data_IF_979476291617
#
_entry.id   IF_979476291617
#
_cell.length_a   1.000
_cell.length_b   1.000
_cell.length_c   1.000
_cell.angle_alpha   90.00
_cell.angle_beta   90.00
_cell.angle_gamma   90.00
#
_symmetry.space_group_name_H-M   'P 1'
#
loop_
_entity.id
_entity.type
_entity.pdbx_description
1 polymer ?
#
# COMPACT_ATOMS: atom_id res chain seq x y z
N UNK A 1 0.77 19.08 -15.23
CA UNK A 1 -1.02 18.46 -15.31
C UNK A 1 -1.54 18.49 -14.06
N UNK A 2 -2.91 19.14 -13.91
CA UNK A 2 -3.88 18.51 -12.88
C UNK A 2 -3.61 17.10 -12.46
N UNK A 3 -3.62 16.59 -10.88
CA UNK A 3 -3.39 15.59 -10.97
C UNK A 3 -4.40 14.70 -10.88
N UNK A 4 -5.63 15.09 -10.59
CA UNK A 4 -6.76 14.29 -11.10
C UNK A 4 -7.53 14.32 -12.71
N UNK A 5 -6.76 14.66 -13.53
CA UNK A 5 -6.73 15.05 -15.06
C UNK A 5 -6.22 13.69 -15.43
N UNK A 6 -5.25 13.01 -14.65
CA UNK A 6 -3.79 12.47 -14.65
C UNK A 6 -4.85 10.74 -14.87
N UNK A 7 -5.53 10.79 -13.64
CA UNK A 7 -6.15 9.70 -12.91
C UNK A 7 -7.37 9.64 -14.23
N UNK A 8 -8.42 10.44 -14.69
CA UNK A 8 -9.85 9.96 -15.58
C UNK A 8 -9.15 9.97 -16.55
N UNK A 9 -7.92 10.16 -16.90
CA UNK A 9 -7.55 9.94 -18.63
C UNK A 9 -7.00 8.21 -18.76
N UNK A 10 -6.21 8.27 -17.42
CA UNK A 10 -5.79 6.52 -17.58
C UNK A 10 -7.79 5.81 -17.53
N UNK A 11 -8.59 5.60 -16.86
CA UNK A 11 -9.61 5.59 -16.63
C UNK A 11 -10.45 5.39 -18.04
N UNK A 12 -10.19 6.89 -18.64
CA UNK A 12 -10.80 6.65 -20.06
C UNK A 12 -10.08 5.89 -20.95
N UNK A 13 -8.68 5.62 -20.74
CA UNK A 13 -8.18 4.86 -21.99
C UNK A 13 -8.37 3.39 -21.67
N UNK A 14 -8.66 2.78 -20.59
CA UNK A 14 -8.70 1.66 -19.96
C UNK A 14 -10.07 1.43 -20.59
N UNK A 15 -10.62 2.24 -20.98
CA UNK A 15 -11.99 2.25 -21.04
C UNK A 15 -12.35 2.07 -22.96
N UNK A 16 -11.27 2.86 -23.39
CA UNK A 16 -11.18 2.84 -24.85
C UNK A 16 -10.38 1.69 -25.57
N UNK A 17 -9.25 1.09 -25.00
CA UNK A 17 -8.35 0.38 -25.53
C UNK A 17 -7.90 -0.68 -25.01
N UNK A 18 -8.44 -1.26 -23.50
CA UNK A 18 -8.17 -2.16 -22.90
C UNK A 18 -8.61 -3.19 -23.05
N UNK A 19 -8.33 -4.24 -22.61
CA UNK A 19 -8.69 -5.77 -23.61
C UNK A 19 -9.73 -6.67 -22.43
N UNK A 20 -10.94 -6.98 -22.44
CA UNK A 20 -11.68 -7.76 -21.68
C UNK A 20 -10.86 -9.03 -21.16
N UNK A 21 -11.15 -9.06 -20.00
CA UNK A 21 -10.17 -11.01 -19.66
C UNK A 21 -11.27 -11.09 -18.21
N UNK A 22 -11.01 -12.25 -18.66
CA UNK A 22 -11.76 -13.17 -17.03
C UNK A 22 -10.83 -13.19 -16.34
N UNK A 23 -11.45 -12.42 -14.83
CA UNK A 23 -10.70 -12.73 -13.61
C UNK A 23 -10.84 -13.47 -12.54
N UNK A 24 -10.55 -14.14 -11.45
CA UNK A 24 -10.99 -15.35 -10.67
C UNK A 24 -12.40 -14.39 -10.17
N UNK A 25 -12.99 -13.64 -9.89
CA UNK A 25 -14.21 -13.01 -9.40
C UNK A 25 -15.02 -13.42 -10.52
N UNK A 26 -15.36 -13.68 -11.56
CA UNK A 26 -16.48 -14.13 -12.18
C UNK A 26 -16.76 -12.51 -13.08
N UNK A 27 -16.42 -11.58 -12.44
CA UNK A 27 -17.09 -10.03 -13.24
C UNK A 27 -16.42 -10.32 -14.66
N UNK A 28 -15.04 -10.44 -14.60
CA UNK A 28 -14.16 -9.83 -16.07
C UNK A 28 -13.73 -8.35 -15.86
N UNK A 29 -12.88 -7.62 -16.20
CA UNK A 29 -12.25 -7.12 -16.01
C UNK A 29 -11.93 -6.28 -17.84
N UNK A 30 -12.10 -4.63 -17.87
CA UNK A 30 -11.50 -4.26 -18.93
C UNK A 30 -9.87 -3.70 -18.80
N UNK A 31 -8.66 -4.26 -18.92
CA UNK A 31 -7.44 -3.93 -18.10
C UNK A 31 -6.59 -3.76 -19.71
N UNK A 32 -5.35 -2.57 -19.08
CA UNK A 32 -4.40 -2.48 -19.83
C UNK A 32 -2.87 -2.95 -18.97
N UNK A 33 -2.03 -3.50 -19.29
CA UNK A 33 -0.66 -3.70 -18.79
C UNK A 33 0.05 -2.16 -18.44
N UNK A 34 0.76 -2.11 -17.62
CA UNK A 34 1.82 -0.80 -17.55
C UNK A 34 1.02 0.56 -17.46
N UNK A 35 0.39 0.93 -16.61
CA UNK A 35 0.50 3.16 -16.48
C UNK A 35 0.93 3.54 -15.64
N UNK A 36 1.36 4.74 -15.63
CA UNK A 36 1.64 5.53 -15.25
C UNK A 36 1.69 6.94 -14.90
N UNK A 37 1.43 7.44 -13.69
CA UNK A 37 0.50 8.95 -13.32
C UNK A 37 2.03 9.69 -12.70
N UNK A 38 2.11 11.09 -12.31
CA UNK A 38 2.64 12.23 -11.38
C UNK A 38 1.60 12.93 -10.78
N UNK A 39 1.44 12.49 -9.54
CA UNK A 39 1.05 13.54 -8.58
C UNK A 39 2.45 14.69 -7.94
N UNK A 40 1.98 15.84 -7.78
CA UNK A 40 2.77 17.04 -7.45
C UNK A 40 2.27 16.92 -5.81
N UNK A 41 2.55 16.97 -5.07
CA UNK A 41 2.17 17.19 -3.45
C UNK A 41 2.65 18.51 -2.86
N UNK A 42 3.56 19.12 -3.39
CA UNK A 42 3.25 20.95 -3.28
C UNK A 42 1.90 21.64 -3.21
N UNK A 43 2.31 22.48 -1.66
CA UNK A 43 0.76 22.80 -2.37
C UNK A 43 -0.45 22.20 -2.09
N UNK A 44 -0.98 20.78 -1.81
CA UNK A 44 -1.76 20.22 -2.60
C UNK A 44 -1.39 18.84 -1.49
N UNK A 45 -3.06 17.91 -1.50
CA UNK A 45 -3.05 16.49 -1.69
C UNK A 45 -4.05 16.00 -2.70
N UNK A 46 -3.25 14.88 -2.92
CA UNK A 46 -4.31 14.51 -4.22
C UNK A 46 -5.16 13.72 -3.87
N UNK A 47 -6.22 13.89 -3.70
CA UNK A 47 -7.56 13.26 -3.04
C UNK A 47 -8.57 13.84 -4.20
N UNK A 48 -9.17 12.66 -4.64
CA UNK A 48 -10.37 12.83 -5.77
C UNK A 48 -11.13 13.91 -5.28
N UNK A 49 -11.85 14.44 -6.09
CA UNK A 49 -12.63 15.35 -6.24
C UNK A 49 -13.46 15.01 -7.09
N UNK A 50 -14.00 14.51 -7.85
CA UNK A 50 -14.78 13.48 -8.98
C UNK A 50 -16.09 12.77 -8.21
N UNK A 51 -15.42 12.04 -6.87
CA UNK A 51 -15.65 11.36 -6.30
C UNK A 51 -15.40 11.46 -4.80
N UNK A 52 -16.77 10.87 -3.40
CA UNK A 52 -16.18 10.94 -2.11
C UNK A 52 -14.86 9.69 -1.78
N UNK A 53 -14.01 10.43 -1.26
CA UNK A 53 -12.69 9.17 -0.95
C UNK A 53 -13.22 8.73 0.77
N UNK A 54 -13.18 7.56 1.15
CA UNK A 54 -12.92 7.13 2.65
C UNK A 54 -11.92 7.94 2.99
N UNK A 55 -12.21 8.86 3.70
CA UNK A 55 -10.32 9.22 4.06
C UNK A 55 -10.47 8.35 5.64
N UNK A 56 -11.09 8.23 6.59
CA UNK A 56 -11.00 7.43 7.73
C UNK A 56 -10.26 6.20 7.80
N UNK A 57 -11.07 5.45 6.52
CA UNK A 57 -10.07 4.68 5.95
C UNK A 57 -8.52 4.64 5.57
N UNK A 58 -8.19 5.81 4.38
CA UNK A 58 -6.83 5.41 4.38
C UNK A 58 -5.72 6.13 5.58
N UNK A 59 -6.42 6.58 6.29
CA UNK A 59 -5.84 7.04 7.50
C UNK A 59 -4.76 5.87 8.53
N UNK A 60 -6.26 5.03 9.03
CA UNK A 60 -6.30 4.27 9.74
C UNK A 60 -5.75 2.68 9.18
N UNK A 61 -5.92 2.80 8.35
CA UNK A 61 -4.71 1.84 7.44
C UNK A 61 -3.35 1.80 7.60
N UNK A 62 -3.41 3.03 6.73
CA UNK A 62 -2.25 3.74 7.03
C UNK A 62 -0.57 3.77 8.24
N UNK A 63 -1.57 4.20 9.37
CA UNK A 63 -0.87 3.52 10.89
C UNK A 63 -1.61 2.12 11.06
N UNK A 64 -2.29 1.62 10.50
CA UNK A 64 -2.21 -0.11 11.03
C UNK A 64 -1.24 -0.27 10.42
N UNK A 65 -0.61 -0.25 8.75
CA UNK A 65 0.95 -0.64 8.07
C UNK A 65 2.10 -0.13 9.21
N UNK A 66 1.79 0.81 9.38
CA UNK A 66 3.44 1.85 10.21
C UNK A 66 3.34 0.87 11.28
N UNK A 67 2.52 0.66 12.11
CA UNK A 67 2.37 -0.32 13.38
C UNK A 67 2.96 -1.55 13.30
N UNK A 68 2.74 -2.31 11.86
CA UNK A 68 3.49 -3.58 11.70
C UNK A 68 2.42 -4.52 11.97
N UNK A 69 1.13 -4.12 12.55
CA UNK A 69 -0.25 -5.07 12.60
C UNK A 69 -0.16 -5.89 11.55
N UNK A 70 -1.09 -6.90 11.66
CA UNK A 70 -1.83 -7.59 10.87
C UNK A 70 -3.33 -8.61 10.98
N UNK A 71 -3.67 -7.64 12.70
CA UNK A 71 -4.51 -8.41 13.15
C UNK A 71 -6.14 -7.23 12.26
N UNK A 72 -7.06 -7.78 11.16
CA UNK A 72 -8.12 -6.86 10.86
C UNK A 72 -8.98 -6.23 11.57
N UNK A 73 -9.29 -6.89 13.08
CA UNK A 73 -10.02 -6.92 14.05
C UNK A 73 -9.83 -5.19 14.39
N UNK A 74 -8.57 -5.28 14.43
CA UNK A 74 -8.03 -3.45 14.82
C UNK A 74 -8.47 -2.29 14.21
N UNK A 75 -9.04 -2.88 12.50
CA UNK A 75 -9.36 -2.05 11.82
C UNK A 75 -11.18 -2.35 11.92
N UNK A 76 -10.95 -2.96 11.86
CA UNK A 76 -12.75 -3.73 11.61
C UNK A 76 -13.47 -2.16 13.18
N UNK A 77 -12.55 -2.93 14.44
CA UNK A 77 -13.15 -2.05 15.96
C UNK A 77 -13.08 -0.59 15.61
N UNK A 78 -12.89 -0.24 14.83
CA UNK A 78 -12.48 1.79 14.34
C UNK A 78 -13.48 1.96 13.60
N UNK A 79 -14.04 0.76 13.17
CA UNK A 79 -15.21 1.15 11.69
C UNK A 79 -14.44 1.22 9.92
N UNK A 80 -13.47 0.55 10.21
CA UNK A 80 -12.94 0.51 9.11
C UNK A 80 -12.79 -1.15 8.49
N UNK A 81 -13.57 -1.24 7.27
CA UNK A 81 -14.06 -3.00 7.22
C UNK A 81 -13.30 -3.17 5.57
N UNK A 82 -12.18 -3.05 5.49
CA UNK A 82 -11.62 -3.18 4.65
C UNK A 82 -10.78 -4.18 3.99
N UNK A 83 -10.55 -4.75 4.97
CA UNK A 83 -9.88 -6.17 5.57
C UNK A 83 -10.92 -7.36 5.64
N UNK A 84 -12.16 -6.97 6.53
CA UNK A 84 -12.80 -7.58 7.06
C UNK A 84 -13.59 -9.10 5.89
N UNK A 85 -13.32 -8.84 4.60
CA UNK A 85 -13.74 -10.11 3.84
C UNK A 85 -12.66 -10.43 3.64
N UNK A 86 -11.44 -10.04 3.94
CA UNK A 86 -10.37 -11.08 3.45
C UNK A 86 -9.62 -11.72 5.15
N UNK A 87 -10.38 -11.65 5.83
CA UNK A 87 -10.27 -12.00 7.18
C UNK A 87 -11.15 -12.76 7.74
N UNK A 88 -12.39 -12.80 7.13
CA UNK A 88 -13.54 -13.63 7.49
C UNK A 88 -12.93 -15.23 7.34
N UNK A 89 -13.38 -16.21 8.30
CA UNK A 89 -13.25 -17.40 8.38
C UNK A 89 -13.75 -18.05 6.81
N UNK A 90 -14.60 -17.88 6.60
CA UNK A 90 -15.44 -18.05 5.01
C UNK A 90 -13.90 -18.38 4.35
N UNK A 91 -13.41 -16.72 3.95
CA UNK A 91 -12.66 -16.74 3.07
C UNK A 91 -10.82 -17.47 3.47
N UNK A 92 -10.48 -17.20 5.20
CA UNK A 92 -9.35 -17.92 5.21
C UNK A 92 -9.27 -19.45 5.18
N UNK A 93 -10.25 -20.36 5.13
CA UNK A 93 -10.61 -21.78 5.27
C UNK A 93 -10.97 -21.97 3.37
N UNK A 94 -11.35 -20.92 2.50
CA UNK A 94 -11.36 -20.83 1.01
C UNK A 94 -9.61 -20.76 0.45
N UNK A 95 -8.95 -20.00 1.39
CA UNK A 95 -7.61 -19.92 1.33
C UNK A 95 -6.64 -21.12 1.59
N UNK A 96 -6.82 -21.91 2.37
CA UNK A 96 -6.71 -23.62 3.15
C UNK A 96 -5.86 -22.79 4.21
N UNK A 97 -6.46 -21.43 4.81
CA UNK A 97 -5.83 -21.25 6.09
C UNK A 97 -6.47 -21.84 7.27
N UNK A 98 -7.25 -23.47 7.51
CA UNK A 98 -8.10 -23.23 8.57
C UNK A 98 -8.02 -23.19 9.55
N UNK A 99 -6.62 -23.48 10.47
CA UNK A 99 -6.08 -22.90 11.63
C UNK A 99 -6.07 -21.65 12.01
N UNK A 100 -5.76 -20.92 11.16
CA UNK A 100 -5.47 -19.65 11.21
C UNK A 100 -6.99 -18.82 12.16
N UNK A 101 -6.49 -18.11 12.91
CA UNK A 101 -7.84 -17.23 13.71
C UNK A 101 -8.07 -16.55 12.55
N UNK A 102 -9.62 -16.09 13.23
CA UNK A 102 -10.28 -14.89 12.23
C UNK A 102 -9.62 -13.54 12.17
N UNK A 103 -9.76 -12.83 11.43
CA UNK A 103 -8.99 -11.90 11.28
C UNK A 103 -7.11 -11.57 11.36
N UNK A 104 -7.00 -12.68 11.54
CA UNK A 104 -5.27 -12.91 11.31
C UNK A 104 -5.54 -13.04 9.37
N UNK A 105 -4.58 -11.80 8.60
CA UNK A 105 -4.15 -11.79 7.39
C UNK A 105 -3.01 -12.43 7.26
N UNK A 106 -1.99 -13.16 8.34
CA UNK A 106 -0.68 -13.81 7.51
C UNK A 106 -0.14 -12.40 7.73
N UNK A 107 1.60 -12.43 7.31
CA UNK A 107 2.56 -11.48 7.07
C UNK A 107 2.63 -10.83 5.98
N UNK A 108 1.34 -9.70 5.95
CA UNK A 108 0.66 -8.79 4.71
C UNK A 108 1.70 -7.76 5.39
N UNK A 109 1.10 -6.61 4.38
CA UNK A 109 2.18 -4.72 4.29
C UNK A 109 2.72 -4.72 5.26
N UNK A 110 2.17 -4.63 6.67
CA UNK A 110 2.73 -3.84 7.81
C UNK A 110 3.66 -4.81 8.40
N UNK A 111 3.63 -5.83 8.53
CA UNK A 111 4.13 -6.76 8.49
C UNK A 111 5.76 -7.01 7.64
N UNK A 112 5.62 -7.02 6.50
CA UNK A 112 6.77 -7.07 5.74
C UNK A 112 7.54 -5.43 5.93
N UNK A 113 6.46 -4.43 6.41
CA UNK A 113 7.32 -3.03 6.57
C UNK A 113 8.14 -3.31 7.58
N UNK A 114 8.09 -3.73 8.74
CA UNK A 114 8.73 -3.55 10.55
C UNK A 114 9.37 -5.09 10.40
N UNK A 115 9.41 -6.12 9.92
CA UNK A 115 9.91 -7.45 9.82
C UNK A 115 9.69 -8.23 8.52
N UNK A 116 10.69 -7.68 7.70
CA UNK A 116 11.19 -8.33 6.53
C UNK A 116 11.49 -9.70 7.28
N UNK A 117 11.36 -10.72 6.08
CA UNK A 117 11.86 -12.23 6.84
C UNK A 117 11.91 -12.83 8.05
N UNK A 118 11.58 -12.29 9.32
CA UNK A 118 10.70 -12.94 9.91
C UNK A 118 10.17 -14.19 9.87
N UNK A 119 9.95 -15.43 10.71
CA UNK A 119 9.23 -16.32 10.77
C UNK A 119 8.21 -15.83 11.35
N UNK A 120 6.60 -15.74 10.22
CA UNK A 120 5.36 -15.43 11.14
C UNK A 120 4.51 -16.76 11.99
N UNK A 121 4.13 -16.45 13.09
CA UNK A 121 3.75 -17.63 13.80
C UNK A 121 2.04 -17.49 13.51
N UNK A 122 1.28 -15.85 14.45
CA UNK A 122 0.22 -15.78 14.58
C UNK A 122 0.52 -13.90 15.01
N UNK A 123 -0.55 -13.08 14.63
CA UNK A 123 -1.01 -11.80 14.84
C UNK A 123 -0.50 -11.00 16.29
N UNK A 124 -1.35 -12.02 17.18
CA UNK A 124 -0.79 -11.76 18.50
C UNK A 124 0.66 -11.87 19.26
N UNK A 125 1.86 -12.55 18.19
CA UNK A 125 3.24 -12.41 18.49
C UNK A 125 3.53 -10.98 18.84
N UNK A 126 4.60 -10.77 19.73
CA UNK A 126 5.52 -10.00 19.76
C UNK A 126 6.76 -10.03 18.41
N UNK A 127 6.91 -9.62 17.46
CA UNK A 127 8.08 -9.52 16.26
C UNK A 127 9.12 -7.97 16.83
N UNK A 128 8.98 -7.45 18.09
CA UNK A 128 9.92 -6.55 18.55
C UNK A 128 11.22 -7.33 17.94
N UNK A 129 12.37 -6.37 17.51
CA UNK A 129 13.75 -6.94 17.04
C UNK A 129 13.04 -8.17 16.16
N UNK A 130 12.35 -8.36 15.47
CA UNK A 130 12.33 -10.00 14.29
C UNK A 130 12.78 -8.88 13.05
N UNK A 131 13.09 -10.04 12.07
CA UNK A 131 13.12 -9.27 10.51
C UNK A 131 14.01 -8.20 10.37
N UNK A 132 13.74 -7.09 9.36
CA UNK A 132 14.47 -6.14 8.62
C UNK A 132 13.39 -4.70 8.92
N UNK A 133 13.48 -4.02 9.92
CA UNK A 133 12.64 -2.92 9.97
C UNK A 133 12.89 -1.88 8.70
N UNK A 134 12.44 -2.54 7.51
CA UNK A 134 12.37 -1.48 6.30
C UNK A 134 12.29 0.00 6.12
N UNK A 135 10.79 0.12 7.17
CA UNK A 135 10.31 1.47 7.62
C UNK A 135 11.40 2.58 8.06
N UNK A 136 12.04 1.79 9.20
CA UNK A 136 12.86 2.54 10.14
C UNK A 136 14.56 2.54 9.18
N UNK A 137 14.83 1.77 8.66
CA UNK A 137 15.96 1.84 7.52
C UNK A 137 16.00 2.67 6.39
N UNK A 138 14.90 3.18 5.64
CA UNK A 138 14.21 3.78 5.05
C UNK A 138 14.61 5.49 5.46
N UNK A 139 13.84 5.56 6.64
CA UNK A 139 13.75 6.83 7.07
C UNK A 139 15.30 7.41 7.65
N UNK A 140 16.10 6.51 8.58
CA UNK A 140 17.58 6.45 9.02
C UNK A 140 18.73 6.98 7.72
N UNK A 141 18.03 6.15 6.66
CA UNK A 141 18.79 6.36 5.15
C UNK A 141 18.61 8.01 4.63
N UNK A 142 17.34 8.19 4.48
CA UNK A 142 16.94 9.74 4.10
C UNK A 142 17.35 10.64 5.02
N UNK A 143 17.86 10.23 6.30
CA UNK A 143 18.43 11.36 7.45
C UNK A 143 20.21 11.60 7.33
N UNK A 144 20.52 10.57 6.98
CA UNK A 144 22.02 9.99 7.02
C UNK A 144 22.94 10.11 5.68
N UNK A 145 21.56 9.62 4.91
CA UNK A 145 22.78 9.05 3.54
C UNK A 145 21.57 9.77 2.04
N UNK A 146 20.79 10.64 2.10
CA UNK A 146 19.90 11.31 1.43
C UNK A 146 19.99 11.19 -0.55
N UNK A 147 20.58 11.24 -0.61
CA UNK A 147 21.79 10.77 -2.19
C UNK A 147 21.66 9.41 -2.62
N UNK A 148 21.14 8.64 -1.65
CA UNK A 148 21.42 6.52 -1.75
C UNK A 148 19.93 6.64 -2.36
N UNK A 149 20.57 5.30 -3.50
CA UNK A 149 19.78 5.51 -4.90
C UNK A 149 18.90 3.77 -4.09
N UNK A 150 19.21 3.72 -3.28
CA UNK A 150 18.60 2.27 -3.07
C UNK A 150 17.49 2.22 -1.28
N UNK A 151 16.41 3.46 -1.48
CA UNK A 151 15.95 3.92 -0.22
C UNK A 151 14.62 3.02 -1.26
N UNK A 152 14.83 1.74 -0.64
CA UNK A 152 13.46 0.91 -1.15
C UNK A 152 12.42 0.29 0.92
N UNK A 153 11.48 0.14 0.02
CA UNK A 153 10.87 -1.01 0.90
C UNK A 153 9.56 -1.82 0.11
N UNK A 154 9.97 -2.80 0.25
CA UNK A 154 8.96 -3.92 -0.32
C UNK A 154 8.26 -4.63 0.45
N UNK A 155 7.45 -4.76 0.10
CA UNK A 155 5.65 -5.45 0.69
C UNK A 155 5.77 -7.26 0.03
N UNK A 156 6.74 -7.37 -1.19
CA UNK A 156 6.57 -8.29 -1.99
C UNK A 156 7.96 -9.22 -1.53
N UNK A 157 7.24 -10.24 -0.43
CA UNK A 157 8.52 -11.17 -0.16
C UNK A 157 7.68 -12.96 -0.51
N UNK A 158 8.71 -13.03 -1.75
CA UNK A 158 8.22 -14.51 -2.07
C UNK A 158 8.38 -15.85 -1.18
N UNK A 159 9.08 -15.67 -0.22
CA UNK A 159 8.98 -16.96 1.03
C UNK A 159 7.42 -16.48 1.65
N UNK A 160 6.69 -15.42 1.62
CA UNK A 160 5.88 -15.65 2.71
C UNK A 160 4.52 -15.27 1.79
N UNK A 161 4.75 -14.81 0.12
CA UNK A 161 3.38 -15.03 -0.17
C UNK A 161 2.02 -15.91 -0.04
N UNK A 162 2.48 -16.99 0.05
CA UNK A 162 1.67 -18.42 0.11
C UNK A 162 1.17 -18.45 1.45
N UNK A 163 1.45 -17.49 2.66
CA UNK A 163 0.91 -17.32 3.97
C UNK A 163 -0.03 -16.13 4.11
N UNK A 164 0.18 -14.93 3.11
CA UNK A 164 -0.72 -13.92 2.47
C UNK A 164 -2.22 -13.73 2.70
N UNK A 165 -3.27 -13.64 3.28
CA UNK A 165 -4.54 -13.86 2.62
C UNK A 165 -4.67 -13.15 1.73
N UNK A 166 -4.13 -12.34 1.09
CA UNK A 166 -4.03 -11.84 -0.02
C UNK A 166 -2.59 -11.20 -0.51
N UNK A 167 -2.31 -11.45 -1.56
CA UNK A 167 -0.83 -10.84 -1.92
C UNK A 167 -0.85 -9.64 -2.46
N UNK A 168 0.29 -8.37 -1.94
CA UNK A 168 0.20 -7.30 -1.94
C UNK A 168 0.18 -6.73 -2.89
N UNK A 169 -1.27 -5.51 -3.47
CA UNK A 169 -1.09 -5.05 -4.94
C UNK A 169 0.22 -3.99 -4.91
N UNK A 170 0.69 -2.88 -3.72
CA UNK A 170 1.39 -2.45 -3.85
C UNK A 170 2.78 -3.08 -3.46
N UNK A 171 3.58 -3.97 -4.29
CA UNK A 171 4.66 -4.54 -4.64
C UNK A 171 5.36 -3.91 -3.79
N UNK A 172 5.79 -2.48 -4.04
CA UNK A 172 7.23 -1.67 -3.80
C UNK A 172 7.35 -0.57 -3.61
N UNK A 173 7.95 0.18 -3.18
CA UNK A 173 8.20 1.73 -3.47
C UNK A 173 9.76 1.88 -2.69
N UNK A 174 10.14 3.26 -3.76
CA UNK A 174 11.33 4.09 -4.36
C UNK A 174 11.06 5.73 -3.77
N UNK A 175 12.04 5.73 -2.96
CA UNK A 175 12.13 6.98 -1.81
C UNK A 175 12.89 7.54 -2.92
N UNK A 176 12.85 9.34 -3.23
CA UNK A 176 14.23 10.30 -3.55
C UNK A 176 14.41 11.26 -2.92
N UNK A 177 15.33 11.69 -2.78
CA UNK A 177 15.44 12.78 -2.31
C UNK A 177 16.40 13.41 -3.41
N UNK A 178 15.90 15.13 -3.70
CA UNK A 178 16.33 16.07 -4.53
C UNK A 178 16.11 17.78 -3.96
N UNK A 179 17.04 18.25 -3.83
CA UNK A 179 16.86 20.12 -3.41
C UNK A 179 15.77 20.00 -2.19
N UNK A 180 16.01 19.60 -1.23
CA UNK A 180 15.52 19.30 0.52
C UNK A 180 13.78 18.89 0.11
N UNK A 181 13.66 17.78 -0.82
CA UNK A 181 12.39 17.61 -0.95
C UNK A 181 12.29 15.70 -1.45
N UNK A 182 11.36 15.24 -0.66
CA UNK A 182 11.03 14.10 -0.78
C UNK A 182 10.29 13.61 -1.58
N UNK A 183 10.36 12.73 -2.74
CA UNK A 183 9.54 12.20 -3.72
C UNK A 183 9.69 10.36 -3.71
N UNK A 184 8.03 9.90 -3.65
CA UNK A 184 7.90 8.39 -3.64
C UNK A 184 7.38 7.85 -4.98
N UNK A 185 7.98 6.57 -5.32
CA UNK A 185 7.39 6.03 -6.30
C UNK A 185 6.85 4.57 -6.39
N UNK A 186 5.36 4.33 -6.72
CA UNK A 186 4.78 3.27 -6.07
C UNK A 186 4.68 2.48 -7.16
N UNK A 187 4.75 1.16 -7.17
CA UNK A 187 4.80 -0.30 -8.11
C UNK A 187 3.88 -0.91 -7.64
N UNK A 188 3.20 -0.22 -8.02
CA UNK A 188 1.21 -1.52 -7.80
C UNK A 188 1.18 -2.55 -9.10
N UNK A 189 1.33 -3.41 -8.55
CA UNK A 189 0.97 -4.91 -9.89
C UNK A 189 -0.21 -4.93 -10.23
N UNK A 190 -1.63 -4.41 -9.21
CA UNK A 190 -2.67 -4.58 -9.70
C UNK A 190 -3.42 -3.58 -9.05
N UNK A 191 -3.85 -3.11 -9.89
CA UNK A 191 -4.64 -1.15 -9.96
C UNK A 191 -6.23 -1.77 -10.23
N UNK A 192 -7.54 -1.64 -9.27
CA UNK A 192 -8.59 -1.62 -9.43
C UNK A 192 -9.13 0.22 -9.41
N UNK A 193 -8.75 0.48 -10.73
CA UNK A 193 -9.08 1.96 -11.21
C UNK A 193 -10.51 2.77 -10.71
N UNK A 194 -11.29 1.64 -10.51
CA UNK A 194 -12.61 2.38 -9.64
C UNK A 194 -12.66 2.36 -8.31
N UNK A 195 -11.92 1.24 -7.36
CA UNK A 195 -12.00 1.61 -6.08
C UNK A 195 -11.06 1.88 -5.36
N UNK A 196 -9.59 1.07 -5.67
CA UNK A 196 -8.63 0.87 -4.93
C UNK A 196 -7.76 1.91 -5.41
N UNK A 197 -7.09 1.84 -6.69
CA UNK A 197 -6.43 3.16 -7.06
C UNK A 197 -6.64 5.00 -6.33
N UNK A 198 -7.90 5.02 -6.28
CA UNK A 198 -8.25 6.49 -5.74
C UNK A 198 -7.92 6.37 -3.65
N UNK A 199 -7.86 5.14 -3.18
CA UNK A 199 -7.36 4.94 -1.89
C UNK A 199 -5.42 5.14 -1.43
N UNK A 200 -5.23 4.56 -2.58
CA UNK A 200 -3.67 4.33 -2.87
C UNK A 200 -2.94 5.36 -3.11
N UNK A 201 -3.73 5.98 -4.01
CA UNK A 201 -2.85 7.81 -4.38
C UNK A 201 -2.82 8.46 -3.13
N UNK A 202 -4.05 8.55 -2.77
CA UNK A 202 -3.94 8.99 -1.05
C UNK A 202 -3.55 8.75 0.42
N UNK A 203 -2.82 7.31 0.31
CA UNK A 203 -2.26 6.43 1.17
C UNK A 203 -0.98 6.34 0.92
N UNK A 204 -0.28 6.03 0.05
CA UNK A 204 0.97 6.60 -0.28
C UNK A 204 1.37 8.13 -0.52
N UNK A 205 0.85 8.85 -0.58
CA UNK A 205 0.71 10.65 -0.62
C UNK A 205 0.94 10.97 0.72
N UNK A 206 0.14 10.54 1.83
CA UNK A 206 0.26 10.40 2.79
C UNK A 206 1.51 9.79 3.46
N UNK A 207 1.56 8.89 3.40
CA UNK A 207 3.32 8.11 3.76
C UNK A 207 4.26 8.90 3.42
N UNK A 208 4.12 9.62 2.09
CA UNK A 208 5.28 10.52 1.46
C UNK A 208 5.57 11.97 2.57
N UNK A 209 4.24 12.57 3.00
CA UNK A 209 3.76 13.56 3.82
C UNK A 209 4.63 12.84 5.21
N UNK A 210 4.14 11.97 5.93
CA UNK A 210 4.88 11.72 7.23
C UNK A 210 6.18 11.27 7.18
N UNK A 211 6.64 10.86 5.79
CA UNK A 211 8.16 10.38 6.36
C UNK A 211 8.93 11.89 5.82
N UNK A 212 8.44 12.81 5.01
CA UNK A 212 8.85 14.02 5.05
C UNK A 212 9.32 14.90 6.14
N UNK A 213 7.81 14.66 7.09
CA UNK A 213 8.14 15.79 7.63
C UNK A 213 8.41 15.03 9.22
N UNK A 214 9.11 13.72 9.52
CA UNK A 214 9.62 13.07 10.54
C UNK A 214 11.35 13.46 10.40
N UNK A 215 11.56 13.49 8.84
CA UNK A 215 13.02 14.10 8.29
C UNK A 215 13.11 15.20 8.05
N UNK A 216 12.42 16.07 8.07
CA UNK A 216 12.66 17.65 8.25
C UNK A 216 12.69 17.67 6.40
N UNK A 217 12.24 17.37 5.93
CA UNK A 217 12.10 17.30 4.32
C UNK A 217 10.88 18.26 4.13
N UNK A 218 10.43 18.62 2.75
CA UNK A 218 9.05 19.08 2.04
C UNK A 218 8.67 18.20 1.52
N UNK A 219 7.15 17.87 0.87
CA UNK A 219 7.10 17.03 -0.17
C UNK A 219 7.60 17.47 -1.65
N UNK A 220 8.00 16.20 -2.92
CA UNK A 220 8.38 16.23 -4.25
C UNK A 220 6.95 16.04 -4.63
N UNK A 221 6.79 14.74 -5.21
CA UNK A 221 5.78 14.05 -6.31
C UNK A 221 5.68 12.54 -5.51
N UNK A 222 4.56 12.08 -5.34
CA UNK A 222 4.25 10.66 -5.63
C UNK A 222 4.21 10.26 -7.14
N UNK A 223 4.88 9.23 -7.53
CA UNK A 223 4.53 8.53 -8.87
C UNK A 223 3.76 6.87 -8.54
#
# INVERSE_FOLDING_TARGET
>A
EPGEAQYLRQVQHILEHGHRKEDRTGIGTISVFGMQARYSLRDQFPLLTTKKVFWKGVLEELLWFIKGSTNAKELSAKGVKIWDANGSREFLDKQGFSNREEGDLGPVYGFQWRHFGAEYKDMHTDYSNQGIDQLQKVIETIKTNPDDRRIIMSAWNPKDISLMALPPCHALCQFYVLNGELSCQLYQRSGDMGLGVPFNIASYSLLTYMIAHVTGLKVGHLI
#
